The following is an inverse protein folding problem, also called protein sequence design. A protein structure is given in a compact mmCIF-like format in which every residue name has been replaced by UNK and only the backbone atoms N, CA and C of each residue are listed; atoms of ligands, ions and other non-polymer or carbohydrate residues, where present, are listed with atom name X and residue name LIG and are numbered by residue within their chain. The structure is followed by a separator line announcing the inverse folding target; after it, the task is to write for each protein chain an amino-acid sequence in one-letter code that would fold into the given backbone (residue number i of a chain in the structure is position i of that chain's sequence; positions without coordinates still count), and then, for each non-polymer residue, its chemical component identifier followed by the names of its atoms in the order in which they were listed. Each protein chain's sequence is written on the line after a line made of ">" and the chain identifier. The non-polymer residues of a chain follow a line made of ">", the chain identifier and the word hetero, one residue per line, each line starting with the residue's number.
data_IF_893474731638
#
_entry.id   IF_893474731638
#
_cell.length_a   1.000
_cell.length_b   1.000
_cell.length_c   1.000
_cell.angle_alpha   90.00
_cell.angle_beta   90.00
_cell.angle_gamma   90.00
#
_symmetry.space_group_name_H-M   'P 1'
#
loop_
_entity.id
_entity.type
_entity.pdbx_description
1 polymer ?
#
# COMPACT_ATOMS: atom_id res chain seq x y z
N UNK A 1 1.03 -36.72 2.67
CA UNK A 1 1.10 -35.99 1.29
C UNK A 1 -0.09 -34.48 0.88
N UNK A 2 0.37 -33.93 1.74
CA UNK A 2 -0.52 -32.64 1.60
C UNK A 2 0.17 -31.14 0.96
N UNK A 3 1.10 -31.30 0.20
CA UNK A 3 1.41 -29.99 -0.20
C UNK A 3 1.14 -30.08 -2.12
N UNK A 4 0.38 -29.62 -2.12
CA UNK A 4 0.18 -29.52 -3.63
C UNK A 4 -1.37 -28.69 -4.07
N UNK A 5 -1.94 -27.52 -3.06
CA UNK A 5 -2.43 -26.67 -3.31
C UNK A 5 -2.56 -25.30 -2.79
N UNK A 6 -1.12 -24.82 -3.13
CA UNK A 6 -0.70 -23.98 -3.33
C UNK A 6 -0.08 -22.94 -4.29
N UNK A 7 0.24 -23.60 -5.20
CA UNK A 7 0.74 -23.50 -6.09
C UNK A 7 -0.07 -22.89 -7.53
N UNK A 8 -1.11 -22.05 -7.25
CA UNK A 8 -2.10 -21.53 -8.31
C UNK A 8 -2.65 -19.89 -7.52
N UNK A 9 -1.39 -19.44 -7.21
CA UNK A 9 -1.98 -18.24 -6.77
C UNK A 9 -0.84 -17.21 -7.42
N UNK A 10 -0.86 -17.56 -8.77
CA UNK A 10 0.06 -16.81 -9.62
C UNK A 10 -0.93 -15.44 -10.04
N UNK A 11 -0.93 -14.14 -10.22
CA UNK A 11 -1.87 -13.35 -11.41
C UNK A 11 -2.16 -13.93 -12.03
N UNK A 12 -2.98 -13.48 -12.91
CA UNK A 12 -3.28 -14.24 -14.22
C UNK A 12 -2.51 -12.90 -15.07
N UNK A 13 -1.36 -13.19 -15.87
CA UNK A 13 -1.06 -12.18 -16.95
C UNK A 13 -1.78 -11.89 -18.32
N UNK A 14 -2.32 -10.58 -18.32
CA UNK A 14 -2.65 -10.43 -19.49
C UNK A 14 -2.02 -8.84 -20.00
N UNK A 15 -1.36 -8.83 -21.07
CA UNK A 15 -0.76 -7.73 -21.50
C UNK A 15 1.07 -8.05 -22.09
N UNK A 16 1.32 -7.57 -23.34
CA UNK A 16 2.93 -7.18 -24.01
C UNK A 16 3.32 -6.73 -23.11
N UNK A 17 3.95 -5.86 -22.15
CA UNK A 17 4.89 -5.12 -21.07
C UNK A 17 5.02 -5.55 -19.54
N UNK A 18 5.25 -6.41 -18.64
CA UNK A 18 5.40 -6.71 -18.01
C UNK A 18 4.54 -6.22 -16.85
N UNK A 19 3.68 -5.45 -16.65
CA UNK A 19 2.41 -4.81 -16.04
C UNK A 19 1.53 -6.01 -14.82
N UNK A 20 1.30 -5.63 -13.66
CA UNK A 20 0.71 -6.71 -12.72
C UNK A 20 -0.79 -5.98 -12.54
N UNK A 21 -1.88 -6.21 -13.18
CA UNK A 21 -3.20 -5.86 -13.24
C UNK A 21 -3.90 -7.31 -12.23
N UNK A 22 -4.70 -6.64 -11.16
CA UNK A 22 -5.76 -7.07 -10.33
C UNK A 22 -6.62 -8.70 -11.14
N UNK A 23 -6.30 -9.68 -10.95
CA UNK A 23 -7.72 -10.56 -11.39
C UNK A 23 -8.84 -10.13 -11.47
N UNK A 24 -9.31 -10.00 -13.14
CA UNK A 24 -10.28 -9.00 -13.15
C UNK A 24 -11.69 -10.16 -12.58
N UNK A 25 -11.75 -11.15 -12.38
CA UNK A 25 -12.99 -11.87 -12.17
C UNK A 25 -12.92 -12.00 -9.99
N UNK A 26 -11.72 -11.68 -9.57
CA UNK A 26 -11.58 -10.90 -8.08
C UNK A 26 -12.12 -9.41 -8.04
N UNK A 27 -12.09 -8.51 -9.30
CA UNK A 27 -12.36 -7.26 -9.15
C UNK A 27 -14.07 -7.35 -9.51
N UNK A 28 -14.56 -8.55 -10.03
CA UNK A 28 -16.02 -8.27 -9.92
C UNK A 28 -16.35 -8.04 -8.44
N UNK A 29 -15.94 -9.37 -8.06
CA UNK A 29 -16.51 -9.19 -6.32
C UNK A 29 -16.56 -7.85 -5.41
N UNK A 30 -15.29 -7.31 -5.77
CA UNK A 30 -15.00 -6.26 -4.94
C UNK A 30 -16.07 -4.99 -5.79
N UNK A 31 -16.56 -4.88 -6.85
CA UNK A 31 -17.48 -3.93 -7.61
C UNK A 31 -18.99 -4.47 -6.86
N UNK A 32 -19.16 -5.50 -6.90
CA UNK A 32 -20.24 -6.14 -6.30
C UNK A 32 -20.78 -5.56 -5.10
N UNK A 33 -20.23 -5.27 -3.74
CA UNK A 33 -20.24 -4.65 -2.81
C UNK A 33 -21.10 -3.38 -2.59
N UNK A 34 -22.52 -4.12 -2.62
CA UNK A 34 -23.65 -2.35 -1.80
C UNK A 34 -22.96 -2.33 -0.58
N UNK A 35 -23.07 -1.02 -0.43
CA UNK A 35 -23.26 -0.24 1.27
C UNK A 35 -22.81 -1.43 2.26
N UNK A 36 -22.06 -1.56 2.95
CA UNK A 36 -21.67 -2.59 4.02
C UNK A 36 -22.69 -2.30 5.41
N UNK A 37 -23.62 -2.90 5.30
CA UNK A 37 -24.33 -2.92 6.33
C UNK A 37 -24.51 -3.56 7.96
N UNK A 38 -23.36 -4.61 8.40
CA UNK A 38 -22.80 -5.02 9.28
C UNK A 38 -21.23 -5.01 9.25
N UNK A 39 -20.41 -5.33 10.46
CA UNK A 39 -19.52 -5.39 10.84
C UNK A 39 -18.90 -6.47 10.40
N UNK A 40 -19.63 -7.62 10.24
CA UNK A 40 -19.42 -8.95 9.18
C UNK A 40 -18.55 -8.29 7.73
N UNK A 41 -19.96 -7.82 7.09
CA UNK A 41 -19.28 -7.33 5.99
C UNK A 41 -17.99 -6.44 5.38
N UNK A 42 -17.91 -5.50 6.93
CA UNK A 42 -16.64 -4.95 6.90
C UNK A 42 -15.56 -5.50 6.40
N UNK A 43 -15.58 -6.47 7.78
CA UNK A 43 -14.30 -7.63 7.89
C UNK A 43 -14.23 -8.10 6.69
N UNK A 44 -14.89 -8.83 5.89
CA UNK A 44 -15.07 -9.12 4.71
C UNK A 44 -14.83 -8.64 3.44
N UNK A 45 -14.71 -7.49 3.45
CA UNK A 45 -14.54 -6.61 2.30
C UNK A 45 -13.02 -5.71 2.60
N UNK A 46 -12.59 -5.54 4.18
CA UNK A 46 -11.52 -5.71 4.17
C UNK A 46 -10.73 -6.53 4.23
N UNK A 47 -10.80 -7.65 4.45
CA UNK A 47 -10.01 -8.86 3.97
C UNK A 47 -9.57 -9.29 2.74
N UNK A 48 -10.48 -8.74 2.02
CA UNK A 48 -10.67 -8.67 0.42
C UNK A 48 -9.52 -7.70 -0.10
N UNK A 49 -9.76 -6.66 0.13
CA UNK A 49 -8.72 -5.27 -0.20
C UNK A 49 -7.60 -5.57 0.69
N UNK A 50 -7.38 -5.85 1.81
CA UNK A 50 -6.08 -5.89 1.96
C UNK A 50 -5.36 -6.94 1.23
N UNK A 51 -5.58 -7.80 0.30
CA UNK A 51 -4.53 -8.87 -0.53
C UNK A 51 -4.08 -7.80 -1.52
N UNK A 52 -4.86 -7.14 -1.89
CA UNK A 52 -4.46 -5.83 -2.95
C UNK A 52 -3.87 -4.72 -2.20
N UNK A 53 -3.62 -4.50 -1.36
CA UNK A 53 -2.79 -3.31 -0.05
C UNK A 53 -1.71 -2.80 -0.82
N UNK A 54 -0.94 -3.69 -1.93
CA UNK A 54 0.37 -3.25 -2.19
C UNK A 54 0.08 -2.55 -3.66
N UNK A 55 -1.64 -2.39 -3.78
CA UNK A 55 -1.44 -1.82 -5.49
C UNK A 55 -2.45 -0.37 -4.50
N UNK A 56 -2.70 -0.52 -3.78
CA UNK A 56 -3.32 0.73 -3.42
C UNK A 56 -2.45 1.89 -2.46
N UNK A 57 -2.06 3.05 -2.93
CA UNK A 57 -1.30 3.87 -2.06
C UNK A 57 -2.13 4.23 -0.58
N UNK A 58 -1.68 4.60 0.37
CA UNK A 58 -1.77 4.81 1.36
C UNK A 58 -2.83 3.89 2.28
N UNK A 59 -3.09 2.60 1.85
CA UNK A 59 -4.13 1.86 1.73
C UNK A 59 -4.42 1.63 3.68
N UNK A 60 -3.38 2.19 4.38
CA UNK A 60 -4.15 1.73 6.22
C UNK A 60 -4.57 2.94 6.07
N UNK A 61 -4.40 4.75 5.89
CA UNK A 61 -5.33 5.70 5.95
C UNK A 61 -6.24 5.75 5.68
N UNK A 62 -6.53 5.09 4.30
CA UNK A 62 -7.98 5.28 3.13
C UNK A 62 -8.74 4.36 4.24
N UNK A 63 -8.40 3.24 4.02
CA UNK A 63 -9.06 2.22 5.26
C UNK A 63 -9.53 2.67 6.30
N UNK A 64 -8.88 2.98 7.44
CA UNK A 64 -9.08 3.56 8.89
C UNK A 64 -10.70 3.89 9.07
N UNK A 65 -11.08 4.25 8.68
CA UNK A 65 -13.25 4.92 8.63
C UNK A 65 -13.69 3.32 8.80
N UNK A 66 -13.55 2.20 8.03
CA UNK A 66 -13.72 1.04 8.13
C UNK A 66 -13.43 0.31 9.21
N UNK A 67 -12.00 0.37 8.87
CA UNK A 67 -11.28 -0.23 10.71
C UNK A 67 -11.86 0.02 11.77
N UNK A 68 -12.27 1.44 12.12
CA UNK A 68 -12.87 1.62 13.22
C UNK A 68 -14.39 1.20 13.56
N UNK A 69 -15.45 0.80 12.59
CA UNK A 69 -16.23 0.07 12.72
C UNK A 69 -16.42 -1.42 12.90
N UNK A 70 -15.12 -1.97 12.99
CA UNK A 70 -14.77 -3.47 13.32
C UNK A 70 -13.98 -3.19 14.68
N UNK A 71 -13.85 -2.69 15.45
CA UNK A 71 -13.31 -1.93 16.94
C UNK A 71 -14.75 -2.76 17.74
N UNK A 72 -14.47 -3.41 18.95
CA UNK A 72 -15.07 -4.46 20.17
C UNK A 72 -15.97 -3.70 20.53
N UNK A 73 -15.82 -2.10 20.51
CA UNK A 73 -17.00 -1.42 21.40
C UNK A 73 -17.19 -0.14 20.57
N UNK A 74 -17.26 -0.03 19.40
CA UNK A 74 -17.64 0.95 18.27
C UNK A 74 -19.42 0.51 17.72
N UNK A 75 -20.29 1.77 18.24
CA UNK A 75 -21.18 1.20 17.47
C UNK A 75 -21.37 1.37 16.04
N UNK A 76 -22.15 0.60 15.36
CA UNK A 76 -21.99 0.48 13.95
C UNK A 76 -22.78 1.71 13.42
N UNK A 77 -22.01 2.80 12.89
CA UNK A 77 -22.88 3.96 12.32
C UNK A 77 -21.91 4.08 11.03
N UNK A 78 -22.42 3.86 9.80
CA UNK A 78 -22.01 4.10 8.67
C UNK A 78 -22.00 5.67 8.06
N UNK A 79 -21.44 6.50 8.06
CA UNK A 79 -21.09 7.83 7.97
C UNK A 79 -20.44 8.12 6.14
N UNK A 80 -20.38 9.71 5.79
CA UNK A 80 -19.84 9.71 4.68
C UNK A 80 -18.42 9.35 4.76
N UNK A 81 -17.53 9.57 5.50
CA UNK A 81 -16.02 8.73 6.00
C UNK A 81 -16.09 7.62 5.55
N UNK A 82 -17.04 6.34 5.62
CA UNK A 82 -17.07 5.16 5.64
C UNK A 82 -17.22 4.94 3.85
N UNK A 83 -18.23 5.60 3.65
CA UNK A 83 -18.62 5.72 2.28
C UNK A 83 -17.35 6.09 1.42
N UNK A 84 -16.95 6.87 1.81
CA UNK A 84 -15.98 7.74 1.18
C UNK A 84 -14.73 6.69 0.87
N UNK A 85 -14.09 6.01 1.87
CA UNK A 85 -13.07 4.70 2.11
C UNK A 85 -13.30 4.06 1.18
N UNK A 86 -14.98 3.18 1.47
CA UNK A 86 -15.39 2.01 0.64
C UNK A 86 -15.18 2.61 -0.85
N UNK A 87 -15.74 3.75 -1.42
CA UNK A 87 -15.42 4.16 -3.00
C UNK A 87 -14.10 3.93 -3.50
N UNK A 88 -13.19 4.64 -2.66
CA UNK A 88 -11.57 4.80 -2.91
C UNK A 88 -11.08 3.78 -3.28
N UNK A 89 -11.35 2.88 -1.87
CA UNK A 89 -10.51 1.43 -2.17
C UNK A 89 -11.56 0.67 -3.28
N UNK A 90 -12.67 1.07 -3.58
CA UNK A 90 -13.27 0.39 -4.62
C UNK A 90 -12.77 1.01 -6.00
N UNK A 91 -12.23 2.02 -6.13
CA UNK A 91 -11.76 2.73 -7.63
C UNK A 91 -10.37 2.69 -7.47
N UNK A 92 -9.31 2.28 -6.60
CA UNK A 92 -8.09 2.08 -6.75
C UNK A 92 -7.97 0.57 -7.21
N UNK A 93 -8.75 -0.07 -6.93
CA UNK A 93 -8.98 -1.82 -7.62
C UNK A 93 -9.56 -2.16 -8.65
N UNK A 94 -10.93 -0.95 -9.24
CA UNK A 94 -11.49 -0.94 -11.09
C UNK A 94 -10.40 -0.06 -11.47
N UNK A 95 -9.81 0.95 -10.85
CA UNK A 95 -8.93 1.44 -12.00
C UNK A 95 -7.51 0.61 -12.05
N UNK A 96 -7.29 0.97 -13.46
CA UNK A 96 -5.98 -0.18 -13.66
C UNK A 96 -4.94 0.32 -13.45
N UNK A 97 -4.23 -0.17 -11.96
CA UNK A 97 -3.22 0.03 -11.25
C UNK A 97 -1.69 0.00 -11.87
N UNK A 98 -1.10 0.51 -12.26
CA UNK A 98 0.06 0.60 -12.96
C UNK A 98 1.24 -0.08 -12.04
N UNK A 99 1.32 -0.99 -11.37
CA UNK A 99 2.23 -2.03 -10.72
C UNK A 99 2.88 -2.44 -11.63
N UNK A 100 4.52 -2.45 -11.77
CA UNK A 100 5.71 -2.76 -12.93
C UNK A 100 5.86 -4.20 -12.17
N UNK A 101 6.20 -5.10 -12.87
CA UNK A 101 7.12 -6.40 -12.17
C UNK A 101 8.58 -5.80 -11.72
N UNK A 102 9.01 -6.26 -10.41
CA UNK A 102 10.36 -5.47 -10.05
C UNK A 102 11.12 -6.54 -10.97
N UNK A 103 12.20 -5.69 -12.05
CA UNK A 103 13.08 -5.90 -12.48
C UNK A 103 15.10 -6.24 -11.64
N UNK A 104 15.12 -6.86 -10.86
CA UNK A 104 15.92 -6.90 -9.95
C UNK A 104 17.48 -6.60 -10.73
N UNK A 105 17.75 -5.74 -12.03
CA UNK A 105 18.79 -5.63 -12.55
C UNK A 105 18.70 -3.82 -12.43
N UNK A 106 17.57 -3.29 -11.96
CA UNK A 106 17.36 -2.38 -12.30
C UNK A 106 17.26 -1.57 -10.59
N UNK A 107 18.06 -0.52 -10.49
CA UNK A 107 18.23 0.44 -8.96
C UNK A 107 16.65 0.23 -8.62
N UNK A 108 16.52 -0.06 -7.23
CA UNK A 108 15.04 0.47 -6.71
C UNK A 108 15.32 2.15 -6.23
N UNK A 109 14.38 2.47 -5.64
CA UNK A 109 14.45 3.41 -4.77
C UNK A 109 12.63 2.87 -4.12
N UNK A 110 13.10 4.30 -2.77
CA UNK A 110 11.72 4.46 -2.14
C UNK A 110 11.79 5.41 -1.64
N UNK A 111 9.99 5.59 -1.96
CA UNK A 111 9.68 7.05 -1.71
C UNK A 111 8.60 6.81 -0.36
N UNK A 112 9.08 7.78 1.00
CA UNK A 112 8.55 7.05 1.94
C UNK A 112 7.53 8.67 2.39
N UNK A 113 6.40 8.95 2.69
CA UNK A 113 5.83 9.83 3.16
C UNK A 113 5.27 9.21 4.95
N UNK A 114 5.17 10.50 5.41
CA UNK A 114 4.55 10.38 6.91
C UNK A 114 3.20 11.54 7.03
N UNK A 115 2.17 10.96 7.70
CA UNK A 115 0.96 11.53 8.12
C UNK A 115 0.38 11.34 9.65
N UNK A 116 -0.25 12.37 10.13
CA UNK A 116 -0.35 12.79 11.20
C UNK A 116 -0.72 10.97 12.28
N UNK A 117 -1.26 10.28 11.47
CA UNK A 117 -1.62 9.28 12.16
C UNK A 117 -1.00 7.61 11.31
N UNK A 118 0.07 8.20 10.54
CA UNK A 118 0.53 6.68 10.06
C UNK A 118 1.94 6.80 9.22
N UNK A 119 1.98 6.07 8.50
CA UNK A 119 3.51 5.79 7.57
C UNK A 119 3.04 5.42 6.00
N UNK A 120 3.45 5.89 4.87
CA UNK A 120 3.33 5.39 3.48
C UNK A 120 4.77 4.99 3.22
N UNK A 121 4.77 4.27 2.24
CA UNK A 121 6.17 4.43 1.85
C UNK A 121 5.35 3.72 0.19
N UNK A 122 6.42 3.74 -0.97
CA UNK A 122 6.41 3.06 -2.47
C UNK A 122 7.86 2.39 -2.42
N UNK A 123 7.62 1.58 -3.31
CA UNK A 123 8.88 1.26 -3.49
C UNK A 123 9.11 1.30 -5.01
N UNK A 124 9.64 1.73 -6.08
CA UNK A 124 9.62 2.34 -7.26
C UNK A 124 10.97 1.86 -8.07
N UNK A 125 11.05 1.95 -9.65
CA UNK A 125 11.92 1.88 -10.66
C UNK A 125 11.51 2.21 -11.38
N UNK A 126 12.77 2.47 -12.44
CA UNK A 126 12.81 3.33 -13.83
C UNK A 126 12.18 2.01 -14.95
N UNK A 127 11.49 2.32 -15.61
CA UNK A 127 11.35 1.10 -16.95
C UNK A 127 12.07 2.00 -17.80
N UNK A 128 11.78 0.77 -19.21
CA UNK A 128 12.73 0.75 -20.11
C UNK A 128 12.64 2.27 -20.92
N UNK A 129 11.92 3.02 -20.50
CA UNK A 129 11.78 5.10 -20.81
C UNK A 129 12.33 5.62 -19.98
N UNK A 130 12.94 5.30 -18.66
CA UNK A 130 13.81 5.91 -17.83
C UNK A 130 12.38 6.48 -16.74
N UNK A 131 10.82 6.31 -17.00
CA UNK A 131 9.70 7.22 -16.07
C UNK A 131 10.01 5.82 -15.04
N UNK A 132 9.47 6.92 -13.61
CA UNK A 132 9.61 6.14 -12.18
C UNK A 132 7.88 5.44 -12.56
N UNK A 133 8.34 4.27 -12.71
CA UNK A 133 7.17 2.80 -12.18
C UNK A 133 6.69 2.84 -10.57
N UNK A 134 5.38 2.25 -10.07
CA UNK A 134 5.90 1.80 -9.05
C UNK A 134 6.00 0.06 -9.09
N UNK A 135 6.53 -0.49 -7.97
CA UNK A 135 6.35 -1.60 -8.08
C UNK A 135 6.03 -2.34 -6.74
N UNK A 136 5.93 -1.60 -5.64
CA UNK A 136 4.71 -1.83 -4.60
C UNK A 136 4.70 -0.44 -3.58
N UNK A 137 3.49 -0.63 -3.42
CA UNK A 137 3.27 0.36 -1.99
C UNK A 137 2.86 -0.89 -1.12
N UNK A 138 3.15 0.02 0.84
CA UNK A 138 3.19 -0.04 1.74
C UNK A 138 2.92 0.75 2.53
N UNK A 139 1.76 0.73 3.65
CA UNK A 139 1.42 1.93 4.98
C UNK A 139 1.31 1.08 5.99
N UNK A 140 1.26 1.56 7.11
CA UNK A 140 0.68 1.28 8.52
C UNK A 140 0.21 2.60 9.45
N UNK A 141 -0.86 2.20 9.94
CA UNK A 141 -1.04 3.56 11.33
C UNK A 141 0.04 3.38 11.94
N UNK A 142 0.86 4.45 12.68
CA UNK A 142 1.39 4.80 14.00
C UNK A 142 1.15 3.50 15.23
N UNK A 143 1.36 2.79 15.64
CA UNK A 143 1.56 2.40 17.01
C UNK A 143 1.25 3.64 18.24
N UNK A 144 0.83 3.34 19.40
CA UNK A 144 0.39 4.14 20.14
C UNK A 144 1.35 4.92 20.83
N UNK A 145 2.71 4.25 20.85
CA UNK A 145 4.23 5.12 21.61
C UNK A 145 4.72 5.56 20.51
N UNK A 146 4.62 5.60 18.97
CA UNK A 146 4.81 6.06 18.30
C UNK A 146 4.05 7.81 17.78
N UNK A 147 3.01 7.79 18.26
CA UNK A 147 1.98 8.71 18.13
C UNK A 147 2.75 9.89 18.26
N UNK A 148 3.46 10.69 19.43
CA UNK A 148 3.92 11.56 20.29
C UNK A 148 5.56 11.29 20.00
N UNK A 149 5.87 11.19 18.60
CA UNK A 149 6.89 11.65 18.26
C UNK A 149 6.81 12.86 17.19
N UNK A 150 8.06 13.42 17.60
CA UNK A 150 7.91 14.65 15.92
C UNK A 150 8.25 14.36 14.41
N UNK A 151 7.50 15.25 14.31
CA UNK A 151 7.92 15.00 12.36
C UNK A 151 8.92 14.57 12.22
N UNK A 152 10.26 15.02 12.31
CA UNK A 152 11.39 14.08 12.35
C UNK A 152 11.68 12.25 12.68
N UNK A 153 11.55 12.57 13.37
CA UNK A 153 11.44 10.96 14.51
C UNK A 153 10.74 10.22 13.57
N UNK A 154 9.26 10.37 13.06
CA UNK A 154 8.49 9.97 12.47
C UNK A 154 8.96 9.46 10.70
N UNK A 155 9.69 10.34 10.58
CA UNK A 155 10.26 10.52 8.80
C UNK A 155 11.32 9.56 9.29
N UNK A 156 12.10 9.73 10.22
CA UNK A 156 13.27 8.68 10.57
C UNK A 156 12.39 6.80 10.71
N UNK A 157 11.52 7.11 11.42
CA UNK A 157 10.61 5.52 11.55
C UNK A 157 10.37 5.33 10.46
N UNK A 158 9.14 6.10 9.56
CA UNK A 158 8.86 5.61 8.13
C UNK A 158 9.83 4.94 7.31
N UNK A 159 11.40 5.34 7.21
CA UNK A 159 12.54 5.59 6.20
C UNK A 159 13.10 3.99 7.13
N UNK A 160 13.29 3.98 8.03
CA UNK A 160 13.63 1.96 8.71
C UNK A 160 12.63 1.29 8.81
N UNK A 161 11.35 1.53 8.95
CA UNK A 161 9.81 0.61 8.62
C UNK A 161 10.13 0.59 6.72
N UNK A 162 10.32 1.50 6.29
CA UNK A 162 9.91 1.11 4.52
C UNK A 162 11.40 0.13 4.45
N UNK A 163 12.70 -0.12 4.74
CA UNK A 163 13.78 -1.06 4.43
C UNK A 163 13.28 -2.18 5.59
N UNK A 164 13.01 -2.52 6.23
CA UNK A 164 12.35 -3.58 6.77
C UNK A 164 11.34 -4.42 5.94
N UNK A 165 10.38 -3.46 5.37
CA UNK A 165 8.84 -4.21 4.74
C UNK A 165 9.22 -4.57 3.54
N UNK A 166 10.59 -3.46 2.59
CA UNK A 166 10.85 -3.76 1.34
C UNK A 166 11.81 -4.75 1.35
N UNK A 167 12.23 -5.40 2.17
CA UNK A 167 13.84 -6.10 2.79
C UNK A 167 13.55 -7.31 1.29
N UNK A 168 12.45 -7.90 1.04
CA UNK A 168 12.52 -9.18 0.46
C UNK A 168 12.83 -8.69 -1.33
N UNK A 169 13.01 -7.34 -1.54
CA UNK A 169 13.28 -7.08 -2.68
C UNK A 169 14.54 -6.36 -2.58
N UNK A 170 15.23 -5.72 -1.30
CA UNK A 170 16.25 -4.55 -1.66
C UNK A 170 17.40 -5.42 -1.13
N UNK A 171 17.31 -6.62 -0.46
CA UNK A 171 18.22 -7.07 0.80
C UNK A 171 19.72 -7.44 -0.54
N UNK A 172 20.69 -6.66 0.03
CA UNK A 172 21.90 -6.79 -0.79
C UNK A 172 22.19 -5.74 -2.06
N UNK A 173 20.91 -5.28 -2.41
CA UNK A 173 21.11 -4.05 -3.67
C UNK A 173 21.45 -2.44 -2.91
N UNK A 174 21.79 -2.05 -4.56
CA UNK A 174 21.91 0.06 -3.80
C UNK A 174 20.21 0.45 -3.97
N UNK A 175 20.22 1.42 -3.05
CA UNK A 175 18.81 1.62 -2.87
C UNK A 175 19.07 3.13 -2.73
N UNK A 176 18.32 3.82 -3.21
CA UNK A 176 17.67 5.57 -3.36
C UNK A 176 16.40 5.65 -2.58
N UNK A 177 16.64 6.60 -1.44
CA UNK A 177 15.55 6.91 -0.15
C UNK A 177 15.11 8.18 -0.34
N UNK A 178 14.10 8.49 -1.11
CA UNK A 178 13.34 9.76 -0.95
C UNK A 178 12.35 9.73 0.16
N UNK A 179 12.78 10.84 0.82
CA UNK A 179 11.60 11.24 2.11
C UNK A 179 11.26 12.47 2.17
N UNK A 180 9.92 12.86 1.72
CA UNK A 180 9.45 14.38 1.67
C UNK A 180 9.58 14.70 3.66
N UNK A 181 10.72 15.07 3.61
CA UNK A 181 11.08 16.52 4.87
C UNK A 181 10.34 17.32 4.30
N UNK A 182 9.78 18.05 4.58
CA UNK A 182 8.77 18.83 4.15
C UNK A 182 10.62 20.59 4.93
N UNK A 183 11.20 20.32 4.30
CA UNK A 183 12.15 21.69 4.10
C UNK A 183 11.99 22.67 2.47
N UNK A 184 11.12 23.52 3.15
CA UNK A 184 11.45 24.45 2.45
C UNK A 184 12.93 25.31 2.25
N UNK A 185 14.07 23.91 2.11
CA UNK A 185 15.36 24.54 2.39
C UNK A 185 15.93 23.86 1.68
N UNK A 186 16.21 23.85 -0.26
CA UNK A 186 17.20 23.00 -0.51
C UNK A 186 18.05 22.19 -0.10
N UNK A 187 18.58 21.27 0.29
CA UNK A 187 19.86 20.31 0.17
C UNK A 187 19.28 18.47 -0.22
N UNK A 188 19.55 18.49 -1.19
CA UNK A 188 20.25 17.28 -2.10
C UNK A 188 21.24 16.65 -0.80
N UNK A 189 20.93 15.47 -0.20
CA UNK A 189 22.16 14.48 0.73
C UNK A 189 22.55 13.94 -0.33
N UNK A 190 23.41 13.54 -0.99
CA UNK A 190 23.75 12.11 -1.24
C UNK A 190 25.17 11.15 -0.13
N UNK A 191 23.85 10.22 0.60
CA UNK A 191 24.90 9.64 1.34
C UNK A 191 25.46 8.48 0.29
N UNK A 192 27.28 8.06 0.40
CA UNK A 192 28.02 7.54 -0.07
C UNK A 192 28.03 6.24 1.02
#
# INVERSE_FOLDING_TARGET
>A
SRFSLLDSVTPQIQGHSGWCSPDPKKLEAVTDFRTLTDVKQVRGFLGLTSYYRRFIPNYAEKAEPLFKLTRKETPFSWDDSCQASMDYLKNCLTSEPILCLPDFTCPFSIHTDVYDLGLGAALMQKDDMGQDVVVAFASRTLHKAERPYSTPEKECLGVIWALEHFRPYIEGLHVTIYTDHNSNLHNSTHCT
#
